data_IF_584847826359
#
_entry.id   IF_584847826359
#
_cell.length_a   1.000
_cell.length_b   1.000
_cell.length_c   1.000
_cell.angle_alpha   90.00
_cell.angle_beta   90.00
_cell.angle_gamma   90.00
#
_symmetry.space_group_name_H-M   'P 1'
#
loop_
_entity.id
_entity.type
_entity.pdbx_description
1 polymer ?
#
# COMPACT_ATOMS: atom_id res chain seq x y z
N UNK A 1 -9.20 7.98 17.47
CA UNK A 1 -10.25 6.88 17.54
C UNK A 1 -9.64 5.47 17.53
N UNK A 2 -10.49 4.36 18.44
CA UNK A 2 -10.25 3.51 19.11
C UNK A 2 -9.74 2.22 17.60
N UNK A 3 -8.89 1.24 17.60
CA UNK A 3 -8.39 0.53 16.58
C UNK A 3 -9.99 -0.21 16.23
N UNK A 4 -10.47 -0.92 16.96
CA UNK A 4 -11.45 -1.85 17.18
C UNK A 4 -12.97 -1.14 16.70
N UNK A 5 -13.24 0.02 16.81
CA UNK A 5 -14.33 0.94 16.25
C UNK A 5 -14.17 1.25 15.08
N UNK A 6 -12.81 1.61 14.70
CA UNK A 6 -12.33 1.68 13.16
C UNK A 6 -12.69 0.38 12.39
N UNK A 7 -12.22 -0.94 13.07
CA UNK A 7 -12.24 -2.11 12.19
C UNK A 7 -13.93 -2.49 11.95
N UNK A 8 -15.08 -2.33 12.66
CA UNK A 8 -16.58 -2.54 12.70
C UNK A 8 -16.96 -2.00 11.55
N UNK A 9 -16.65 -0.27 11.61
CA UNK A 9 -17.21 0.46 10.60
C UNK A 9 -16.77 -0.11 9.15
N UNK A 10 -15.13 -0.04 8.94
CA UNK A 10 -14.60 -0.18 7.79
C UNK A 10 -15.15 -1.93 7.32
N UNK A 11 -15.11 -2.78 8.17
CA UNK A 11 -16.12 -4.03 7.86
C UNK A 11 -17.02 -3.86 7.09
N UNK A 12 -17.91 -3.38 8.34
CA UNK A 12 -19.66 -3.21 7.45
C UNK A 12 -19.57 -2.08 6.05
N UNK A 13 -18.59 -1.15 5.61
CA UNK A 13 -18.72 -0.52 4.52
C UNK A 13 -18.35 -1.71 3.86
N UNK A 14 -16.92 -2.34 3.72
CA UNK A 14 -16.43 -3.15 3.21
C UNK A 14 -17.75 -4.20 2.65
N UNK A 15 -18.59 -4.56 3.39
CA UNK A 15 -19.56 -6.06 2.82
C UNK A 15 -20.94 -4.90 2.05
N UNK A 16 -21.00 -3.53 2.80
CA UNK A 16 -21.90 -2.96 2.00
C UNK A 16 -21.95 -2.40 0.77
N UNK A 17 -20.73 -2.17 0.39
CA UNK A 17 -20.17 -1.96 -1.28
C UNK A 17 -19.74 -3.10 -1.58
N UNK A 18 -19.25 -4.06 -0.94
CA UNK A 18 -19.28 -5.32 -2.31
C UNK A 18 -21.04 -5.85 -2.54
N UNK A 19 -21.89 -5.98 -1.65
CA UNK A 19 -22.97 -6.36 -1.78
C UNK A 19 -23.90 -5.08 -2.71
N UNK A 20 -23.74 -4.26 -3.11
CA UNK A 20 -23.99 -3.10 -4.00
C UNK A 20 -23.14 -3.30 -5.34
N UNK A 21 -22.26 -3.40 -5.61
CA UNK A 21 -21.34 -3.70 -6.60
C UNK A 21 -21.33 -5.52 -7.40
N UNK A 22 -21.19 -6.34 -6.47
CA UNK A 22 -20.84 -7.62 -7.01
C UNK A 22 -19.10 -7.85 -6.96
N UNK A 23 -18.30 -7.31 -6.51
CA UNK A 23 -17.10 -6.99 -6.90
C UNK A 23 -16.63 -7.38 -5.40
N UNK A 24 -15.49 -8.13 -5.27
CA UNK A 24 -14.90 -8.73 -3.59
C UNK A 24 -13.69 -7.02 -3.01
N UNK A 25 -14.58 -6.55 -2.35
CA UNK A 25 -14.01 -5.74 -1.58
C UNK A 25 -13.09 -5.41 -0.23
N UNK A 26 -12.48 -4.47 -0.10
CA UNK A 26 -11.27 -5.17 1.07
C UNK A 26 -10.97 -3.34 2.02
N UNK A 27 -10.27 -3.23 2.75
CA UNK A 27 -9.77 -2.34 3.62
C UNK A 27 -8.47 -2.86 4.14
N UNK A 28 -7.56 -2.32 4.06
CA UNK A 28 -6.39 -2.60 4.94
C UNK A 28 -6.00 -2.42 6.10
N UNK A 29 -6.39 -3.22 7.19
CA UNK A 29 -6.64 -3.02 8.52
C UNK A 29 -5.47 -2.60 9.43
N UNK A 30 -5.28 -1.78 9.88
CA UNK A 30 -3.53 -1.68 10.01
C UNK A 30 -3.62 -2.62 12.28
N UNK A 31 -2.90 -3.25 11.21
CA UNK A 31 -2.18 -4.08 12.58
C UNK A 31 -1.11 -3.49 13.65
N UNK A 32 -0.83 -2.68 13.38
CA UNK A 32 0.64 -1.90 13.84
C UNK A 32 0.14 -1.54 15.43
N UNK A 33 0.86 -2.84 17.01
CA UNK A 33 0.67 -2.11 17.65
C UNK A 33 1.92 -2.08 18.42
N UNK A 34 2.09 -1.61 19.92
CA UNK A 34 3.37 -1.24 20.54
C UNK A 34 4.00 -2.66 20.75
N UNK A 35 3.14 -3.95 20.87
CA UNK A 35 4.09 -5.14 21.50
C UNK A 35 3.32 -6.18 20.27
N UNK A 36 4.00 -7.38 20.63
CA UNK A 36 3.47 -8.60 19.54
C UNK A 36 2.18 -8.73 19.86
N UNK A 37 1.61 -8.63 21.14
CA UNK A 37 0.28 -9.17 21.80
C UNK A 37 -0.78 -8.32 21.24
N UNK A 38 -0.57 -6.87 21.04
CA UNK A 38 -1.28 -6.34 20.78
C UNK A 38 -1.60 -6.45 19.21
N UNK A 39 -0.34 -6.66 18.41
CA UNK A 39 -0.50 -6.41 17.26
C UNK A 39 -1.60 -8.33 16.28
N UNK A 40 -1.13 -9.53 17.38
CA UNK A 40 -1.71 -10.82 17.09
C UNK A 40 -3.50 -10.64 17.39
N UNK A 41 -3.31 -9.77 18.10
CA UNK A 41 -5.05 -9.38 19.16
C UNK A 41 -5.49 -8.62 17.88
N UNK A 42 -5.29 -7.62 17.04
CA UNK A 42 -5.52 -6.78 16.02
C UNK A 42 -5.85 -7.87 14.97
N UNK A 43 -4.86 -8.74 14.54
CA UNK A 43 -5.28 -9.75 13.53
C UNK A 43 -6.15 -10.76 13.75
N UNK A 44 -5.85 -10.89 14.20
CA UNK A 44 -7.09 -12.46 15.32
C UNK A 44 -8.12 -11.58 14.74
N UNK A 45 -8.80 -10.34 15.38
CA UNK A 45 -10.09 -9.95 15.46
C UNK A 45 -10.08 -9.01 13.78
N UNK A 46 -9.32 -9.49 13.09
CA UNK A 46 -9.43 -9.00 11.31
C UNK A 46 -9.90 -10.35 11.05
N UNK A 47 -9.48 -11.67 10.92
CA UNK A 47 -9.51 -12.50 10.70
C UNK A 47 -10.70 -12.99 11.17
N UNK A 48 -11.39 -13.15 12.45
CA UNK A 48 -12.94 -13.01 12.75
C UNK A 48 -13.72 -12.21 12.38
N UNK A 49 -13.83 -11.23 11.90
CA UNK A 49 -13.96 -10.07 10.81
C UNK A 49 -14.43 -10.75 9.22
N UNK A 50 -13.92 -11.55 9.22
CA UNK A 50 -13.53 -12.24 7.94
C UNK A 50 -12.48 -11.42 6.77
N UNK A 51 -12.18 -10.39 6.73
CA UNK A 51 -11.73 -9.28 6.13
C UNK A 51 -10.44 -10.23 5.26
N UNK A 52 -10.20 -10.06 3.84
CA UNK A 52 -9.00 -10.49 3.18
C UNK A 52 -8.11 -9.70 3.20
N UNK A 53 -7.54 -8.48 4.14
CA UNK A 53 -6.46 -8.08 3.94
C UNK A 53 -5.89 -6.70 5.47
N UNK A 54 -4.86 -7.19 5.73
CA UNK A 54 -4.41 -6.66 6.61
C UNK A 54 -3.47 -5.56 6.03
N UNK A 55 -2.79 -4.76 7.07
CA UNK A 55 -1.58 -3.79 6.81
C UNK A 55 -0.66 -4.20 8.31
N UNK A 56 0.48 -3.95 7.72
CA UNK A 56 1.82 -3.57 8.94
C UNK A 56 3.15 -2.66 8.74
N UNK A 57 3.44 -2.09 9.41
CA UNK A 57 4.81 -1.38 8.86
C UNK A 57 6.09 -2.05 9.62
N UNK A 58 6.51 -2.57 8.45
CA UNK A 58 7.27 -3.96 9.02
C UNK A 58 8.59 -3.56 9.37
N UNK A 59 9.19 -1.90 9.27
CA UNK A 59 10.39 -1.56 9.70
C UNK A 59 10.34 -0.98 11.19
N UNK A 60 9.41 -0.09 11.59
CA UNK A 60 8.97 0.31 12.46
C UNK A 60 8.61 -0.77 13.72
N UNK A 61 7.62 -1.81 13.50
CA UNK A 61 7.43 -3.07 14.06
C UNK A 61 8.48 -3.96 13.84
N UNK A 62 9.44 -3.99 13.18
CA UNK A 62 10.70 -4.68 13.33
C UNK A 62 10.44 -6.26 12.46
N UNK A 63 11.83 -6.39 11.76
CA UNK A 63 11.65 -8.11 11.25
C UNK A 63 11.26 -9.20 11.88
N UNK A 64 11.23 -9.33 13.45
CA UNK A 64 10.61 -9.98 14.22
C UNK A 64 9.35 -10.29 14.40
N UNK A 65 8.57 -9.28 14.50
CA UNK A 65 7.28 -8.90 14.69
C UNK A 65 6.70 -9.64 12.94
N UNK A 66 7.30 -8.95 11.91
CA UNK A 66 6.80 -8.90 10.81
C UNK A 66 6.68 -10.64 10.44
N UNK A 67 7.65 -11.12 10.52
CA UNK A 67 8.32 -12.73 10.34
C UNK A 67 6.69 -13.50 10.68
N UNK A 68 6.77 -13.24 12.46
CA UNK A 68 5.82 -14.18 12.88
C UNK A 68 3.93 -13.31 12.34
N UNK A 69 3.69 -12.49 12.25
CA UNK A 69 2.58 -12.10 11.19
C UNK A 69 2.60 -12.52 9.97
N UNK A 70 3.78 -12.14 9.20
CA UNK A 70 3.43 -13.33 7.99
C UNK A 70 2.82 -14.58 8.03
N UNK A 71 3.73 -15.53 9.05
CA UNK A 71 3.73 -16.71 8.91
C UNK A 71 1.67 -16.88 9.52
N UNK A 72 1.44 -16.34 10.37
CA UNK A 72 0.23 -16.35 10.78
C UNK A 72 -0.67 -15.92 9.97
N UNK A 73 -0.47 -14.75 8.98
CA UNK A 73 -1.36 -14.49 7.52
C UNK A 73 -1.40 -15.67 6.54
N UNK A 74 -0.45 -15.99 6.35
CA UNK A 74 -0.21 -17.33 5.08
C UNK A 74 -1.07 -18.53 6.23
N UNK A 75 -1.45 -18.88 7.26
CA UNK A 75 -2.05 -20.27 7.73
C UNK A 75 -3.23 -19.52 8.06
N UNK A 76 -3.86 -18.34 8.16
CA UNK A 76 -4.89 -17.95 7.92
C UNK A 76 -5.99 -16.98 7.18
N UNK A 77 -4.96 -17.40 6.29
CA UNK A 77 -5.90 -17.01 4.52
C UNK A 77 -5.52 -15.50 4.39
N UNK A 78 -5.08 -14.60 4.82
CA UNK A 78 -4.52 -12.85 5.38
C UNK A 78 -3.58 -12.53 4.26
N UNK A 79 -3.78 -11.89 3.48
CA UNK A 79 -3.36 -11.05 2.72
C UNK A 79 -2.94 -10.35 3.26
N UNK A 80 -1.46 -9.76 3.60
CA UNK A 80 -0.38 -8.88 4.18
C UNK A 80 -0.06 -7.80 3.03
N UNK A 81 -0.61 -7.07 3.39
CA UNK A 81 0.05 -5.30 2.91
C UNK A 81 1.17 -4.83 3.77
N UNK A 82 2.07 -4.64 3.19
CA UNK A 82 3.55 -3.62 3.74
C UNK A 82 3.81 -2.20 3.39
N UNK A 83 3.62 -1.60 4.36
CA UNK A 83 4.01 -0.24 4.12
C UNK A 83 5.34 0.21 4.75
N UNK A 84 6.31 0.68 4.10
CA UNK A 84 7.95 1.23 3.85
C UNK A 84 8.17 1.63 5.08
N UNK A 85 6.85 2.25 6.22
CA UNK A 85 7.40 3.53 7.03
C UNK A 85 8.71 3.98 7.71
N UNK A 86 9.61 4.93 7.82
CA UNK A 86 10.81 4.85 8.05
C UNK A 86 11.70 4.46 6.59
N UNK A 87 11.42 3.95 5.77
CA UNK A 87 12.74 3.59 5.05
C UNK A 87 13.45 4.82 4.26
N UNK A 88 12.91 6.12 4.02
CA UNK A 88 13.49 7.03 3.56
C UNK A 88 15.16 7.71 4.66
N UNK A 89 14.85 7.38 5.94
CA UNK A 89 15.90 7.57 7.06
C UNK A 89 17.05 6.72 6.53
N UNK A 90 16.53 5.55 6.18
CA UNK A 90 17.70 4.63 6.13
C UNK A 90 18.28 4.82 4.42
N UNK A 91 17.44 5.23 3.69
CA UNK A 91 17.57 4.80 2.29
C UNK A 91 17.77 6.04 1.07
N UNK A 92 17.35 7.39 1.61
CA UNK A 92 17.63 8.54 1.15
C UNK A 92 18.76 9.01 0.44
N UNK A 93 19.88 8.78 1.01
CA UNK A 93 21.59 9.54 0.84
C UNK A 93 21.81 8.31 0.13
N UNK A 94 22.71 9.17 -1.00
CA UNK A 94 23.23 8.46 -1.62
C UNK A 94 25.19 7.80 -0.93
N UNK A 95 25.38 8.37 -0.09
CA UNK A 95 26.98 8.47 0.82
C UNK A 95 26.29 7.74 1.61
N UNK A 96 25.74 7.34 2.39
CA UNK A 96 25.22 6.52 3.63
C UNK A 96 23.94 5.90 4.05
N UNK A 97 23.55 5.01 4.60
CA UNK A 97 22.94 4.09 4.95
C UNK A 97 22.56 2.49 3.61
N UNK A 98 21.48 2.16 3.50
CA UNK A 98 21.22 1.42 3.04
C UNK A 98 20.25 1.53 2.04
N UNK A 99 20.41 0.84 0.30
CA UNK A 99 19.52 1.61 -0.45
C UNK A 99 18.10 0.53 -0.51
N UNK A 100 17.03 1.30 -0.73
CA UNK A 100 15.62 0.40 -0.59
C UNK A 100 15.62 -1.06 -1.31
N UNK A 101 16.84 -1.46 -2.41
CA UNK A 101 16.33 -2.72 -3.46
C UNK A 101 16.99 -3.35 -1.90
N UNK A 102 17.68 -3.17 -0.85
CA UNK A 102 18.30 -4.56 0.47
C UNK A 102 16.68 -4.69 1.04
N UNK A 103 16.12 -3.44 1.70
CA UNK A 103 15.16 -3.60 2.40
C UNK A 103 13.81 -4.41 1.70
N UNK A 104 13.74 -4.32 0.31
CA UNK A 104 12.67 -5.26 -0.56
C UNK A 104 13.19 -6.32 -0.68
N UNK A 105 14.23 -6.74 -0.94
CA UNK A 105 14.93 -8.12 -0.54
C UNK A 105 15.33 -8.71 0.47
N UNK A 106 15.19 -7.91 1.65
CA UNK A 106 14.43 -8.58 2.73
C UNK A 106 13.53 -8.84 3.25
N UNK A 107 12.48 -8.02 3.08
CA UNK A 107 11.15 -8.10 2.89
C UNK A 107 10.25 -9.23 2.63
N UNK A 108 11.15 -9.46 1.21
CA UNK A 108 10.58 -10.76 -0.04
C UNK A 108 10.90 -11.90 1.03
N UNK A 109 12.30 -11.81 2.12
CA UNK A 109 12.61 -13.28 2.63
C UNK A 109 11.70 -13.30 3.83
N UNK A 110 11.81 -12.29 4.35
CA UNK A 110 10.60 -12.17 5.92
C UNK A 110 9.49 -11.89 6.17
N UNK A 111 8.69 -12.01 4.68
CA UNK A 111 7.16 -12.07 4.20
C UNK A 111 6.24 -10.76 3.98
N UNK A 112 5.60 -10.60 3.15
CA UNK A 112 4.92 -9.57 2.76
C UNK A 112 4.35 -9.96 1.31
N UNK A 113 3.07 -9.83 1.02
CA UNK A 113 2.61 -9.54 -0.15
C UNK A 113 2.55 -8.69 -1.32
N UNK A 114 2.35 -7.35 -0.53
CA UNK A 114 2.44 -6.24 -0.86
C UNK A 114 3.48 -5.26 -0.21
N UNK A 115 4.15 -4.82 -1.30
CA UNK A 115 5.34 -3.23 -0.13
C UNK A 115 4.83 -1.83 -1.58
N UNK A 116 4.92 -0.54 -0.89
CA UNK A 116 5.33 0.71 -1.14
C UNK A 116 7.37 0.77 -1.85
N UNK A 117 7.20 0.35 -3.13
CA UNK A 117 7.62 0.38 -3.74
C UNK A 117 8.53 1.73 -4.63
N UNK A 118 7.63 3.04 -4.20
CA UNK A 118 7.65 4.26 -5.14
C UNK A 118 6.85 4.51 -6.01
N UNK A 119 6.76 5.42 -6.50
CA UNK A 119 5.98 5.82 -8.10
C UNK A 119 7.01 6.55 -8.76
N UNK A 120 7.21 5.95 -9.76
CA UNK A 120 7.43 6.86 -11.32
C UNK A 120 6.68 7.18 -11.99
N UNK A 121 6.26 7.85 -12.98
CA UNK A 121 5.46 8.26 -13.99
C UNK A 121 4.76 7.23 -14.50
N UNK A 122 3.89 6.51 -14.54
CA UNK A 122 3.65 5.29 -14.72
C UNK A 122 3.61 4.84 -16.01
N UNK A 123 4.11 3.25 -17.17
CA UNK A 123 4.29 3.14 -17.80
C UNK A 123 3.29 1.71 -17.91
N UNK A 124 2.73 1.87 -19.29
CA UNK A 124 1.61 0.32 -19.21
C UNK A 124 2.04 0.38 -20.82
N UNK A 125 1.71 -1.07 -21.46
CA UNK A 125 2.25 -1.81 -22.55
C UNK A 125 0.56 -1.77 -23.29
N UNK A 126 1.11 -2.17 -24.54
CA UNK A 126 -0.13 -1.70 -25.86
C UNK A 126 -0.07 -0.73 -26.45
N UNK A 127 -0.21 0.35 -26.07
CA UNK A 127 0.16 2.07 -26.20
C UNK A 127 0.83 3.00 -25.74
N UNK A 128 1.47 3.56 -26.70
CA UNK A 128 2.60 4.59 -25.99
C UNK A 128 2.09 5.68 -25.04
N UNK A 129 1.76 5.11 -23.89
CA UNK A 129 1.42 5.87 -22.97
C UNK A 129 1.84 7.19 -22.54
N UNK A 130 3.27 7.04 -22.61
CA UNK A 130 4.01 8.30 -22.35
C UNK A 130 3.50 9.35 -22.89
N UNK A 131 3.49 9.11 -24.60
CA UNK A 131 3.32 9.99 -25.31
C UNK A 131 1.36 10.09 -25.23
N UNK A 132 0.53 9.23 -25.16
CA UNK A 132 -0.78 9.25 -25.46
C UNK A 132 -1.62 9.25 -24.17
N UNK A 133 -1.06 9.13 -22.81
CA UNK A 133 -1.87 9.05 -21.77
C UNK A 133 -2.81 10.21 -21.45
N UNK A 134 -2.02 11.44 -22.17
CA UNK A 134 -3.11 12.66 -21.89
C UNK A 134 -4.15 12.96 -22.87
N UNK A 135 -4.00 12.07 -24.16
CA UNK A 135 -4.80 11.92 -25.22
C UNK A 135 -6.21 11.24 -24.25
N UNK A 136 -5.67 9.75 -24.12
CA UNK A 136 -6.54 8.84 -23.20
C UNK A 136 -7.42 9.50 -22.11
N UNK A 137 -6.91 10.38 -21.62
CA UNK A 137 -7.75 11.20 -20.25
C UNK A 137 -8.70 12.07 -20.58
N UNK A 138 -8.34 12.66 -21.61
CA UNK A 138 -9.66 13.80 -22.34
C UNK A 138 -10.61 13.34 -22.99
N UNK A 139 -10.27 12.15 -23.91
CA UNK A 139 -11.07 11.04 -24.53
C UNK A 139 -11.98 10.51 -24.00
N UNK A 140 -11.90 9.86 -22.49
CA UNK A 140 -12.57 9.51 -21.28
C UNK A 140 -13.16 10.62 -20.45
N UNK A 141 -12.65 11.38 -20.12
CA UNK A 141 -13.65 13.22 -19.61
C UNK A 141 -15.00 13.30 -20.17
N UNK A 142 -14.70 12.56 -21.42
CA UNK A 142 -15.81 13.10 -22.51
C UNK A 142 -17.59 12.81 -21.87
N UNK A 143 -17.42 11.56 -21.54
CA UNK A 143 -18.42 10.72 -21.13
C UNK A 143 -18.32 9.75 -19.08
N UNK A 144 -16.98 10.66 -18.76
CA UNK A 144 -17.06 11.04 -17.08
C UNK A 144 -16.99 12.07 -16.66
N UNK A 145 -18.03 12.57 -16.07
CA UNK A 145 -18.10 13.70 -15.41
C UNK A 145 -17.22 13.94 -13.99
N UNK A 146 -16.95 12.64 -13.52
CA UNK A 146 -16.45 12.73 -11.91
C UNK A 146 -14.69 12.30 -12.70
N UNK A 147 -14.20 11.85 -14.05
CA UNK A 147 -13.32 12.02 -14.19
C UNK A 147 -12.74 13.04 -14.90
N UNK A 148 -13.12 13.90 -15.37
CA UNK A 148 -12.93 15.62 -15.93
C UNK A 148 -13.40 16.18 -14.33
N UNK A 149 -13.90 16.07 -13.46
CA UNK A 149 -13.67 16.97 -12.31
C UNK A 149 -12.10 16.57 -11.70
N UNK A 150 -11.82 15.38 -11.45
CA UNK A 150 -10.64 15.46 -10.76
C UNK A 150 -9.66 15.53 -12.05
N UNK A 151 -9.31 15.41 -13.40
CA UNK A 151 -8.52 16.04 -13.76
C UNK A 151 -8.44 17.65 -13.90
N UNK A 152 -9.83 17.87 -13.74
CA UNK A 152 -9.19 19.67 -13.82
C UNK A 152 -8.57 20.24 -12.22
N UNK A 153 -8.89 19.30 -11.29
CA UNK A 153 -8.29 20.04 -9.94
C UNK A 153 -6.85 19.38 -9.86
N UNK A 154 -6.68 18.37 -10.03
CA UNK A 154 -5.04 18.04 -10.71
C UNK A 154 -4.26 18.19 -11.53
N UNK A 155 -4.72 19.06 -13.36
CA UNK A 155 -4.21 19.40 -13.81
C UNK A 155 -2.52 19.99 -13.89
N UNK A 156 -2.74 21.07 -12.62
CA UNK A 156 -1.23 22.00 -12.29
C UNK A 156 -0.51 21.46 -11.54
N UNK A 157 -0.69 19.90 -11.13
CA UNK A 157 -0.02 19.27 -9.65
C UNK A 157 0.79 18.66 -10.55
N UNK A 158 2.20 19.09 -10.26
CA UNK A 158 4.02 18.46 -10.48
C UNK A 158 4.90 18.60 -9.45
N UNK A 159 5.72 17.40 -9.32
CA UNK A 159 6.59 17.44 -8.33
C UNK A 159 7.60 17.14 -9.60
N UNK A 160 8.29 18.29 -9.73
CA UNK A 160 9.85 18.44 -10.62
C UNK A 160 10.80 19.03 -9.50
N UNK A 161 11.88 17.68 -9.08
CA UNK A 161 13.11 17.89 -8.06
C UNK A 161 13.71 16.95 -8.28
N UNK A 162 15.17 17.12 -8.11
CA UNK A 162 16.33 16.70 -8.25
C UNK A 162 16.18 15.63 -7.70
N UNK A 163 16.55 14.24 -8.21
CA UNK A 163 16.53 13.06 -7.70
C UNK A 163 17.81 12.60 -6.65
N UNK A 164 17.70 12.59 -5.77
CA UNK A 164 19.12 12.47 -4.43
C UNK A 164 19.78 11.51 -4.43
N UNK A 165 18.89 10.20 -4.88
CA UNK A 165 19.85 8.62 -4.79
C UNK A 165 19.68 8.63 -6.72
N UNK A 166 20.69 8.79 -7.14
CA UNK A 166 21.15 8.63 -8.51
C UNK A 166 22.02 7.47 -8.61
N UNK A 167 21.77 6.72 -9.87
CA UNK A 167 23.21 5.15 -10.48
C UNK A 167 24.29 6.63 -10.23
N UNK A 168 25.56 5.91 -10.03
CA UNK A 168 26.59 6.17 -10.38
C UNK A 168 26.62 5.94 -11.69
N UNK A 169 26.88 7.43 -12.73
CA UNK A 169 27.29 7.60 -13.87
C UNK A 169 29.07 7.72 -14.23
#
# INVERSE_FOLDING_TARGET
>A
MRWRDRFLFCVEAIYKSQAKLGEIKGHYLNANAGTCEEILKRVVFSRELGVPIIMHDYLIGGFTANTTLYNYCRNNGLILHILSVMHAVIDRLKNHGMHFRVLAKALRLFGGDHIHAGTVVAQNEGRDLAREGTAIFREACKWSPELAAACEVCKEIKFEFPTMNTLIQ
#
